data_IF_375715595708
#
_entry.id   IF_375715595708
#
_cell.length_a   1.000
_cell.length_b   1.000
_cell.length_c   1.000
_cell.angle_alpha   90.00
_cell.angle_beta   90.00
_cell.angle_gamma   90.00
#
_symmetry.space_group_name_H-M   'P 1'
#
loop_
_entity.id
_entity.type
_entity.pdbx_description
1 polymer ?
#
# COMPACT_ATOMS: atom_id res chain seq x y z
N UNK A 1 -24.79 -22.60 26.62
CA UNK A 1 -23.56 -21.82 26.68
C UNK A 1 -22.67 -21.87 25.70
N UNK A 2 -22.61 -22.96 24.09
CA UNK A 2 -21.88 -22.71 22.84
C UNK A 2 -22.45 -21.40 22.13
N UNK A 3 -23.66 -20.49 22.40
CA UNK A 3 -23.56 -19.27 21.40
C UNK A 3 -22.46 -17.95 21.73
N UNK A 4 -22.35 -18.09 23.10
CA UNK A 4 -21.40 -17.13 23.49
C UNK A 4 -19.86 -17.35 23.36
N UNK A 5 -19.36 -18.59 23.31
CA UNK A 5 -18.28 -19.14 22.86
C UNK A 5 -17.82 -18.95 21.48
N UNK A 6 -19.18 -19.81 20.59
CA UNK A 6 -18.77 -19.13 19.17
C UNK A 6 -18.51 -17.51 18.63
N UNK A 7 -19.62 -17.03 19.57
CA UNK A 7 -18.92 -15.16 19.54
C UNK A 7 -17.44 -15.18 19.29
N UNK A 8 -17.01 -15.64 20.77
CA UNK A 8 -15.71 -14.82 20.69
C UNK A 8 -14.46 -15.65 20.29
N UNK A 9 -14.81 -16.86 19.97
CA UNK A 9 -14.33 -17.66 18.78
C UNK A 9 -14.13 -17.23 17.26
N UNK A 10 -15.19 -16.25 17.16
CA UNK A 10 -15.46 -15.87 15.64
C UNK A 10 -15.10 -14.58 15.66
N UNK A 11 -15.37 -13.77 17.16
CA UNK A 11 -14.96 -12.57 16.91
C UNK A 11 -14.03 -11.83 17.08
N UNK A 12 -12.89 -12.79 18.09
CA UNK A 12 -11.69 -12.31 18.73
C UNK A 12 -10.48 -13.64 18.49
N UNK A 13 -10.47 -14.89 18.47
CA UNK A 13 -9.30 -15.70 18.15
C UNK A 13 -10.00 -15.86 16.52
N UNK A 14 -10.12 -16.65 15.71
CA UNK A 14 -10.41 -16.90 14.71
C UNK A 14 -9.64 -16.00 13.48
N UNK A 15 -10.49 -14.58 13.71
CA UNK A 15 -9.58 -13.45 12.77
C UNK A 15 -8.78 -13.54 13.16
N UNK A 16 -7.69 -13.50 14.09
CA UNK A 16 -5.84 -13.35 14.03
C UNK A 16 -5.27 -14.54 14.03
N UNK A 17 -5.73 -15.54 13.70
CA UNK A 17 -4.59 -16.96 13.20
C UNK A 17 -5.02 -16.91 11.70
N UNK A 18 -3.36 -16.86 11.39
CA UNK A 18 -3.03 -17.31 10.42
C UNK A 18 -3.97 -17.72 9.19
N UNK A 19 -3.52 -17.30 8.12
CA UNK A 19 -5.02 -17.93 6.77
C UNK A 19 -4.20 -19.81 6.88
N UNK A 20 -2.65 -20.33 6.60
CA UNK A 20 -2.88 -21.67 7.06
C UNK A 20 -3.33 -21.95 8.09
N UNK A 21 -3.20 -21.84 9.18
CA UNK A 21 -4.31 -22.42 10.38
C UNK A 21 -5.31 -22.15 9.92
N UNK A 22 -6.19 -21.33 9.74
CA UNK A 22 -7.25 -21.51 10.10
C UNK A 22 -7.54 -23.00 8.49
N UNK A 23 -7.16 -23.09 7.66
CA UNK A 23 -7.18 -24.01 6.97
C UNK A 23 -6.70 -25.19 7.34
N UNK A 24 -6.26 -25.17 8.19
CA UNK A 24 -5.87 -26.73 9.29
C UNK A 24 -7.10 -26.40 10.35
N UNK A 25 -7.80 -25.69 10.91
CA UNK A 25 -8.53 -25.84 11.69
C UNK A 25 -10.14 -26.92 11.18
N UNK A 26 -10.11 -25.70 10.13
CA UNK A 26 -10.89 -25.93 9.10
C UNK A 26 -10.99 -27.43 8.50
N UNK A 27 -10.14 -27.98 8.42
CA UNK A 27 -10.13 -29.65 8.49
C UNK A 27 -10.01 -30.60 9.56
N UNK A 28 -9.79 -29.92 10.51
CA UNK A 28 -9.93 -30.73 11.65
C UNK A 28 -11.39 -30.99 12.10
N UNK A 29 -12.12 -29.88 11.92
CA UNK A 29 -13.38 -30.02 12.42
C UNK A 29 -14.42 -28.66 11.60
N UNK A 30 -15.53 -29.78 11.11
CA UNK A 30 -16.93 -29.59 10.58
C UNK A 30 -17.29 -28.34 10.98
N UNK A 31 -17.60 -27.72 12.32
CA UNK A 31 -18.16 -26.80 12.39
C UNK A 31 -16.92 -25.37 12.79
N UNK A 32 -15.96 -25.47 12.85
CA UNK A 32 -14.86 -24.88 11.98
C UNK A 32 -14.54 -24.09 11.02
N UNK A 33 -14.77 -25.60 9.99
CA UNK A 33 -14.70 -25.31 8.77
C UNK A 33 -16.45 -24.19 7.85
N UNK A 34 -17.48 -24.41 8.54
CA UNK A 34 -18.35 -23.92 8.17
C UNK A 34 -18.07 -22.33 8.70
N UNK A 35 -17.69 -22.05 10.12
CA UNK A 35 -17.62 -20.57 10.60
C UNK A 35 -16.62 -20.04 9.47
N UNK A 36 -15.17 -20.44 9.46
CA UNK A 36 -14.33 -20.00 8.31
C UNK A 36 -14.81 -19.42 7.07
N UNK A 37 -15.66 -20.50 6.34
CA UNK A 37 -16.35 -20.43 5.25
C UNK A 37 -17.65 -19.20 5.31
N UNK A 38 -17.75 -18.74 6.27
CA UNK A 38 -19.24 -18.02 6.50
C UNK A 38 -18.86 -16.79 5.72
N UNK A 39 -19.98 -16.29 4.81
CA UNK A 39 -19.78 -14.95 4.70
C UNK A 39 -19.35 -13.64 5.38
N UNK A 40 -19.82 -13.99 6.53
CA UNK A 40 -19.65 -12.73 7.54
C UNK A 40 -18.18 -13.07 8.09
N UNK A 41 -17.88 -13.84 8.49
CA UNK A 41 -16.38 -14.59 8.87
C UNK A 41 -15.31 -13.77 8.03
N UNK A 42 -15.82 -14.34 6.82
CA UNK A 42 -14.93 -14.14 5.86
C UNK A 42 -14.45 -12.62 5.43
N UNK A 43 -15.73 -11.72 5.27
CA UNK A 43 -15.50 -10.52 4.98
C UNK A 43 -14.73 -9.40 6.43
N UNK A 44 -15.27 -10.05 7.66
CA UNK A 44 -14.56 -9.46 8.97
C UNK A 44 -12.80 -10.16 8.88
N UNK A 45 -12.68 -11.34 8.53
CA UNK A 45 -11.52 -11.70 8.20
C UNK A 45 -10.64 -11.20 7.62
N UNK A 46 -11.03 -10.56 6.39
CA UNK A 46 -10.36 -10.17 4.82
C UNK A 46 -9.95 -8.78 5.16
N UNK A 47 -11.34 -8.10 5.70
CA UNK A 47 -11.17 -6.93 6.53
C UNK A 47 -10.31 -6.48 6.98
N UNK A 48 -9.56 -7.38 8.42
CA UNK A 48 -8.56 -7.44 9.75
C UNK A 48 -7.76 -8.02 8.98
N UNK A 49 -7.58 -8.97 7.77
CA UNK A 49 -6.27 -9.20 7.23
C UNK A 49 -5.32 -8.75 6.30
N UNK A 50 -5.87 -7.13 6.02
CA UNK A 50 -5.38 -6.12 5.45
C UNK A 50 -5.44 -6.22 4.01
N UNK A 51 -6.60 -7.02 3.19
CA UNK A 51 -6.62 -7.29 1.51
C UNK A 51 -7.71 -5.82 1.73
N UNK A 52 -7.00 -4.98 1.35
CA UNK A 52 -7.94 -4.28 0.68
C UNK A 52 -7.77 -3.73 -1.24
N UNK A 53 -9.18 -4.34 -1.78
CA UNK A 53 -8.92 -4.24 -3.16
C UNK A 53 -10.10 -2.87 -3.38
N UNK A 54 -9.56 -2.10 -4.26
CA UNK A 54 -10.50 -1.08 -4.93
C UNK A 54 -11.09 -1.92 -5.64
N UNK A 55 -12.44 -2.36 -4.94
CA UNK A 55 -13.91 -2.38 -5.03
C UNK A 55 -14.66 -1.54 -5.97
N UNK A 56 -14.22 -0.89 -6.39
CA UNK A 56 -14.50 0.02 -7.49
C UNK A 56 -14.98 -0.40 -8.76
N UNK A 57 -16.68 -0.57 -8.35
CA UNK A 57 -17.43 -1.17 -9.71
C UNK A 57 -18.12 -3.03 -9.84
N UNK A 58 -17.77 -3.55 -9.07
CA UNK A 58 -18.03 -4.80 -9.16
C UNK A 58 -19.60 -4.99 -8.75
N UNK A 59 -20.75 -4.67 -9.39
CA UNK A 59 -21.97 -5.21 -8.91
C UNK A 59 -22.05 -7.23 -8.62
N UNK A 60 -20.98 -7.44 -8.96
CA UNK A 60 -21.08 -9.21 -9.01
C UNK A 60 -20.76 -9.90 -7.88
N UNK A 61 -20.34 -9.17 -7.13
CA UNK A 61 -20.29 -9.46 -5.29
C UNK A 61 -19.55 -11.19 -5.16
N UNK A 62 -18.56 -11.15 -6.38
CA UNK A 62 -17.50 -12.18 -6.91
C UNK A 62 -16.15 -12.02 -5.37
N UNK A 63 -16.47 -13.03 -4.47
CA UNK A 63 -15.46 -13.04 -3.11
C UNK A 63 -14.49 -14.36 -3.72
N UNK A 64 -13.56 -14.25 -3.24
CA UNK A 64 -12.20 -14.98 -3.41
C UNK A 64 -12.69 -16.13 -3.21
N UNK A 65 -12.30 -17.08 -4.17
CA UNK A 65 -12.55 -18.65 -4.03
C UNK A 65 -12.61 -19.46 -3.28
N UNK A 66 -11.55 -19.36 -2.55
CA UNK A 66 -10.40 -20.54 -1.51
C UNK A 66 -11.81 -20.79 -0.98
N UNK A 67 -12.64 -20.75 -0.60
CA UNK A 67 -14.04 -21.37 0.51
C UNK A 67 -15.06 -21.30 -0.01
N UNK A 68 -15.22 -21.50 -1.50
CA UNK A 68 -16.38 -21.67 -2.26
C UNK A 68 -16.08 -22.84 -2.89
N UNK A 69 -17.29 -23.77 -2.14
CA UNK A 69 -17.29 -25.63 -2.60
C UNK A 69 -17.75 -24.97 -3.93
N UNK A 70 -17.40 -25.80 -5.22
CA UNK A 70 -17.37 -25.91 -6.69
C UNK A 70 -18.76 -27.05 -5.71
N UNK A 71 -19.92 -26.76 -6.35
CA UNK A 71 -20.92 -27.42 -6.95
C UNK A 71 -22.00 -26.47 -6.99
N UNK A 72 -23.13 -26.64 -8.36
CA UNK A 72 -23.99 -26.41 -8.66
C UNK A 72 -24.60 -25.00 -9.20
N UNK A 73 -24.58 -24.35 -10.47
CA UNK A 73 -25.14 -23.17 -10.30
C UNK A 73 -26.61 -23.50 -10.35
N UNK A 74 -27.48 -22.93 -8.98
CA UNK A 74 -28.74 -22.59 -9.42
C UNK A 74 -28.77 -21.30 -10.09
N UNK A 75 -29.91 -21.60 -10.88
CA UNK A 75 -30.23 -20.83 -12.33
C UNK A 75 -31.25 -19.64 -11.58
N UNK A 76 -31.07 -18.25 -11.29
CA UNK A 76 -31.82 -17.29 -10.60
C UNK A 76 -32.49 -16.56 -12.11
N UNK A 77 -33.45 -16.62 -12.29
CA UNK A 77 -34.79 -16.25 -13.43
C UNK A 77 -34.44 -14.45 -13.11
N UNK A 78 -34.08 -14.00 -13.73
CA UNK A 78 -34.38 -12.38 -13.85
C UNK A 78 -35.48 -12.07 -14.03
N UNK A 79 -36.15 -12.04 -13.74
CA UNK A 79 -37.55 -11.08 -13.93
C UNK A 79 -38.07 -9.55 -13.45
N UNK A 80 -38.34 -8.54 -14.52
CA UNK A 80 -39.00 -7.33 -14.00
C UNK A 80 -38.08 -6.28 -13.39
N UNK A 81 -38.15 -5.11 -13.99
CA UNK A 81 -37.89 -3.66 -14.12
C UNK A 81 -38.64 -3.36 -12.91
N UNK A 82 -38.20 -2.64 -11.87
CA UNK A 82 -38.56 -2.20 -10.41
C UNK A 82 -37.93 -1.71 -9.52
N UNK A 83 -38.59 0.00 -9.65
CA UNK A 83 -37.53 0.52 -8.40
C UNK A 83 -37.26 0.19 -6.90
N UNK A 84 -36.32 -0.09 -6.48
CA UNK A 84 -36.07 -0.52 -4.97
C UNK A 84 -35.15 0.55 -4.67
N UNK A 85 -35.69 1.63 -3.69
CA UNK A 85 -35.10 2.13 -2.81
C UNK A 85 -34.99 0.95 -1.82
N UNK A 86 -33.81 2.21 -0.56
CA UNK A 86 -33.24 1.63 1.14
C UNK A 86 -32.94 0.47 1.58
N UNK A 87 -31.60 0.42 1.84
CA UNK A 87 -31.37 0.01 3.00
C UNK A 87 -29.83 0.81 3.78
N UNK A 88 -30.53 1.54 4.96
CA UNK A 88 -29.81 1.65 5.01
C UNK A 88 -29.39 1.05 6.96
N UNK A 89 -28.83 0.29 7.56
CA UNK A 89 -28.56 -0.31 8.68
C UNK A 89 -27.23 0.10 9.46
N UNK A 90 -27.88 0.87 10.42
CA UNK A 90 -26.88 1.21 11.80
C UNK A 90 -28.16 1.61 12.56
N UNK A 91 -27.96 0.61 13.59
CA UNK A 91 -28.74 1.40 15.11
C UNK A 91 -28.09 2.46 15.49
N UNK A 92 -28.85 2.99 15.78
CA UNK A 92 -29.08 4.55 16.59
C UNK A 92 -29.63 4.52 17.51
N UNK A 93 -28.29 4.28 18.70
CA UNK A 93 -28.75 4.78 20.63
C UNK A 93 -29.12 5.88 20.55
N UNK A 94 -30.80 5.65 21.11
CA UNK A 94 -30.96 6.77 21.46
C UNK A 94 -31.04 7.60 22.76
N UNK A 95 -30.42 8.82 22.84
CA UNK A 95 -30.39 9.49 23.85
C UNK A 95 -30.98 11.01 23.78
N UNK A 96 -31.39 11.90 23.94
CA UNK A 96 -31.78 13.17 22.90
C UNK A 96 -31.32 14.37 23.47
N UNK A 97 -30.59 15.32 22.80
CA UNK A 97 -30.10 16.35 22.59
C UNK A 97 -29.63 17.60 21.85
N UNK A 98 -29.79 18.25 21.42
CA UNK A 98 -30.06 19.41 20.30
C UNK A 98 -28.38 18.91 19.59
N UNK A 99 -28.79 17.94 17.95
CA UNK A 99 -27.61 18.54 17.35
C UNK A 99 -27.57 19.42 16.27
N UNK A 100 -26.08 20.22 15.98
CA UNK A 100 -26.43 21.41 15.29
C UNK A 100 -26.02 20.81 13.92
N UNK A 101 -26.50 22.03 13.29
CA UNK A 101 -26.27 21.34 11.61
C UNK A 101 -25.41 21.30 11.22
N UNK A 102 -24.07 20.94 11.34
CA UNK A 102 -22.70 20.88 10.82
C UNK A 102 -23.04 18.78 10.86
N UNK A 103 -23.86 17.96 12.06
CA UNK A 103 -23.87 16.66 11.84
C UNK A 103 -24.80 16.19 10.79
N UNK A 104 -25.63 16.42 10.28
CA UNK A 104 -26.43 16.46 8.93
C UNK A 104 -25.75 16.37 7.75
N UNK A 105 -24.77 17.26 7.65
CA UNK A 105 -23.71 17.68 6.52
C UNK A 105 -22.16 16.63 6.36
N UNK A 106 -22.36 15.99 7.58
CA UNK A 106 -20.97 15.20 7.34
C UNK A 106 -22.22 14.21 6.80
N UNK A 107 -23.14 13.34 7.78
CA UNK A 107 -23.34 12.32 7.16
C UNK A 107 -24.21 12.16 5.61
N UNK A 108 -24.65 13.38 5.20
CA UNK A 108 -24.93 13.36 3.64
C UNK A 108 -23.75 13.32 2.96
N UNK A 109 -22.52 13.61 3.56
CA UNK A 109 -21.34 13.46 2.13
C UNK A 109 -20.81 12.24 3.09
N UNK A 110 -20.89 11.03 3.75
CA UNK A 110 -20.34 9.93 3.98
C UNK A 110 -20.75 8.66 2.42
N UNK A 111 -22.08 9.00 1.73
CA UNK A 111 -22.54 8.50 0.62
C UNK A 111 -22.36 8.90 -0.83
N UNK A 112 -21.73 9.73 -1.13
CA UNK A 112 -21.56 10.46 -2.47
C UNK A 112 -19.71 10.89 -2.95
N UNK A 113 -19.38 10.03 -1.98
CA UNK A 113 -17.76 10.40 -2.49
C UNK A 113 -17.05 9.63 -3.09
N UNK A 114 -17.78 8.50 -3.39
CA UNK A 114 -17.23 7.44 -4.55
C UNK A 114 -17.88 7.70 -5.73
N UNK A 115 -18.79 8.63 -6.35
CA UNK A 115 -19.04 9.13 -6.95
C UNK A 115 -18.81 10.20 -8.17
N UNK A 116 -17.99 11.31 -7.06
CA UNK A 116 -17.70 12.66 -7.94
C UNK A 116 -15.97 13.08 -7.94
N UNK A 117 -14.97 12.13 -7.45
CA UNK A 117 -13.66 12.12 -7.29
C UNK A 117 -12.61 10.79 -7.32
N UNK A 118 -11.59 10.55 -8.51
CA UNK A 118 -10.61 9.72 -8.16
C UNK A 118 -10.32 9.87 -6.62
N UNK A 119 -10.12 8.97 -5.70
CA UNK A 119 -9.38 8.53 -4.66
C UNK A 119 -8.65 7.70 -5.02
N UNK A 120 -7.19 8.12 -5.58
CA UNK A 120 -6.07 6.92 -5.05
C UNK A 120 -5.37 7.13 -3.79
N UNK A 121 -5.23 6.21 -3.73
CA UNK A 121 -4.27 5.54 -1.80
C UNK A 121 -3.51 5.53 -2.92
N UNK A 122 -2.43 6.32 -2.22
CA UNK A 122 -0.44 6.86 -2.63
C UNK A 122 -0.21 7.22 -1.26
N UNK A 123 -0.05 6.11 -0.41
CA UNK A 123 1.18 5.52 0.23
C UNK A 123 0.83 4.56 1.63
N UNK A 124 1.76 3.53 1.67
CA UNK A 124 2.34 2.78 2.67
C UNK A 124 2.44 3.18 4.27
N UNK A 125 1.80 2.94 4.55
CA UNK A 125 2.82 3.29 6.15
C UNK A 125 3.68 2.02 6.73
N UNK A 126 4.74 2.04 7.00
CA UNK A 126 5.97 1.44 7.47
C UNK A 126 5.51 0.44 8.50
N UNK A 127 5.18 1.20 9.70
CA UNK A 127 5.43 1.51 10.70
C UNK A 127 4.16 1.67 11.66
N UNK A 128 2.81 0.93 11.09
CA UNK A 128 1.54 1.18 12.24
C UNK A 128 0.52 0.92 11.28
N UNK A 129 -0.01 -0.07 10.34
CA UNK A 129 -0.62 -0.17 9.59
C UNK A 129 -1.70 1.27 9.27
N UNK A 130 -1.15 2.71 8.95
CA UNK A 130 -1.85 4.07 8.30
C UNK A 130 -1.53 3.72 7.13
N UNK A 131 -2.66 4.43 6.61
CA UNK A 131 -3.11 4.86 4.89
C UNK A 131 -2.68 6.41 4.74
N UNK A 132 -1.82 6.09 3.11
CA UNK A 132 -2.02 7.49 2.65
C UNK A 132 -3.00 7.92 1.77
N UNK A 133 -3.62 8.52 1.41
CA UNK A 133 -4.83 8.78 0.56
C UNK A 133 -4.94 10.20 0.39
N UNK A 134 -4.72 9.99 -1.31
CA UNK A 134 -5.19 11.72 -2.11
C UNK A 134 -6.47 11.91 -2.45
N UNK A 135 -7.56 12.66 -2.60
CA UNK A 135 -8.13 13.03 -2.72
C UNK A 135 -8.22 14.05 -4.68
N UNK A 136 -8.23 13.69 -5.24
CA UNK A 136 -7.76 14.17 -7.17
C UNK A 136 -6.85 14.17 -7.60
N UNK A 137 -6.61 14.19 -8.80
CA UNK A 137 -5.68 13.06 -9.26
C UNK A 137 -4.42 13.36 -8.50
N UNK A 138 -3.61 12.24 -8.23
CA UNK A 138 -2.44 11.81 -7.67
C UNK A 138 -1.22 13.39 -7.81
N UNK A 139 -1.07 13.66 -9.29
CA UNK A 139 0.16 14.55 -9.95
C UNK A 139 -0.62 15.59 -9.76
N UNK A 140 -2.17 16.23 -9.27
CA UNK A 140 -2.27 17.55 -9.49
C UNK A 140 -1.59 18.53 -7.97
N UNK A 141 -1.48 19.56 -8.31
CA UNK A 141 -0.99 20.72 -7.47
C UNK A 141 -1.95 20.88 -6.28
N UNK A 142 -3.33 20.76 -6.56
CA UNK A 142 -4.34 20.36 -5.51
C UNK A 142 -4.91 19.15 -4.74
N UNK A 143 -3.88 18.26 -4.94
CA UNK A 143 -4.44 16.81 -4.09
C UNK A 143 -4.30 17.49 -2.59
N UNK A 144 -5.36 16.45 -2.20
CA UNK A 144 -5.83 16.56 -0.97
C UNK A 144 -5.20 15.36 -0.05
N UNK A 145 -4.26 15.19 0.49
CA UNK A 145 -3.79 14.55 1.44
C UNK A 145 -4.69 13.64 2.54
N UNK A 146 -4.33 12.51 3.22
CA UNK A 146 -5.21 12.33 4.27
C UNK A 146 -4.28 10.99 4.85
N UNK A 147 -4.46 10.77 5.91
CA UNK A 147 -3.91 9.74 6.73
C UNK A 147 -5.14 9.18 7.14
N UNK A 148 -4.99 7.55 6.64
CA UNK A 148 -6.18 6.82 7.66
C UNK A 148 -5.73 5.67 7.94
N UNK A 149 -6.34 5.34 9.14
CA UNK A 149 -6.37 3.90 9.75
C UNK A 149 -7.81 3.27 9.13
N UNK A 150 -7.46 2.23 8.69
CA UNK A 150 -8.28 1.22 7.85
C UNK A 150 -8.75 0.11 8.78
N UNK A 151 -8.22 0.33 10.00
CA UNK A 151 -8.74 -0.82 11.19
C UNK A 151 -9.73 -0.16 12.31
N UNK A 152 -9.29 1.11 11.99
CA UNK A 152 -10.45 2.23 13.54
C UNK A 152 -11.22 3.14 12.30
N UNK A 153 -10.64 2.83 11.10
CA UNK A 153 -11.97 3.69 10.10
C UNK A 153 -11.68 5.25 10.44
N UNK A 154 -10.75 5.76 11.71
CA UNK A 154 -10.46 7.06 11.59
C UNK A 154 -9.45 7.11 10.22
N UNK A 155 -9.59 8.96 9.68
CA UNK A 155 -8.83 9.49 8.88
C UNK A 155 -8.76 11.11 9.71
N UNK A 156 -7.62 11.53 9.45
CA UNK A 156 -7.28 13.13 9.42
C UNK A 156 -6.61 13.60 8.42
N UNK A 157 -7.24 14.48 8.01
CA UNK A 157 -6.91 15.21 6.86
C UNK A 157 -5.64 16.43 7.15
N UNK A 158 -4.84 16.30 6.36
CA UNK A 158 -3.51 16.61 6.24
C UNK A 158 -3.69 18.58 5.83
N UNK A 159 -3.10 19.13 5.87
CA UNK A 159 -3.13 20.82 5.75
C UNK A 159 -2.82 20.64 4.05
N UNK A 160 -3.54 21.64 3.87
CA UNK A 160 -3.62 22.08 2.26
C UNK A 160 -2.44 21.95 1.67
N UNK A 161 -1.46 20.95 0.55
CA UNK A 161 -0.68 21.49 -0.13
C UNK A 161 -0.56 22.27 -1.24
N UNK A 162 -0.35 23.55 -0.38
CA UNK A 162 -0.80 24.96 -2.02
C UNK A 162 0.23 24.70 -2.78
N UNK A 163 -0.72 25.14 -4.06
CA UNK A 163 -0.37 24.75 -5.38
C UNK A 163 1.23 25.91 -5.29
N UNK A 164 1.12 26.89 -4.69
CA UNK A 164 2.16 27.99 -5.01
C UNK A 164 3.53 27.53 -4.33
N UNK A 165 3.63 26.60 -3.39
CA UNK A 165 4.25 25.81 -2.76
C UNK A 165 5.72 24.98 -3.61
N UNK A 166 4.61 24.09 -4.51
CA UNK A 166 5.26 23.09 -5.60
C UNK A 166 5.90 23.96 -6.85
N UNK A 167 6.96 23.45 -7.07
CA UNK A 167 7.50 23.60 -8.07
C UNK A 167 6.61 23.14 -9.28
N UNK A 168 6.84 21.58 -9.51
CA UNK A 168 6.60 20.64 -10.32
C UNK A 168 5.36 20.08 -10.00
N UNK A 169 4.82 19.39 -10.53
CA UNK A 169 3.73 18.03 -10.33
C UNK A 169 4.17 17.08 -9.28
N UNK A 170 3.05 16.76 -8.42
CA UNK A 170 3.45 15.83 -7.27
C UNK A 170 3.56 14.24 -7.83
N UNK A 171 4.55 13.15 -7.84
CA UNK A 171 4.91 12.08 -8.74
C UNK A 171 4.62 10.97 -7.46
N UNK A 172 4.60 11.15 -6.05
CA UNK A 172 4.35 9.54 -5.69
C UNK A 172 4.27 10.73 -4.10
N UNK A 173 3.99 10.12 -2.88
CA UNK A 173 3.89 10.75 -1.52
C UNK A 173 4.30 8.87 -0.80
N UNK A 174 4.94 9.34 0.72
CA UNK A 174 5.25 8.05 1.40
C UNK A 174 4.64 8.45 2.42
N UNK A 175 4.25 7.86 3.26
CA UNK A 175 4.14 7.81 4.62
C UNK A 175 4.48 7.07 5.52
N UNK A 176 5.92 8.24 6.77
CA UNK A 176 6.72 7.01 7.27
C UNK A 176 6.35 7.34 8.61
N UNK A 177 6.43 6.31 10.10
CA UNK A 177 6.41 7.03 11.15
C UNK A 177 7.62 7.23 11.83
N UNK A 178 7.76 8.13 12.44
CA UNK A 178 8.82 8.31 13.20
C UNK A 178 9.08 7.28 14.59
N UNK A 179 10.17 6.99 14.67
CA UNK A 179 10.43 5.49 15.78
C UNK A 179 11.32 6.37 16.79
N UNK A 180 11.83 7.65 17.07
CA UNK A 180 12.34 8.10 17.84
C UNK A 180 11.89 8.91 18.81
N UNK A 181 10.47 8.17 19.20
CA UNK A 181 9.74 8.46 20.38
C UNK A 181 10.38 8.01 21.83
N UNK A 182 11.52 8.51 22.42
CA UNK A 182 11.43 8.33 23.62
C UNK A 182 10.15 7.65 24.45
N UNK A 183 10.63 6.85 25.31
CA UNK A 183 8.98 6.28 26.23
C UNK A 183 8.46 7.33 26.63
N UNK A 184 7.34 7.88 26.34
CA UNK A 184 6.20 8.89 26.14
C UNK A 184 5.76 9.75 25.07
N UNK A 185 6.43 10.59 24.47
CA UNK A 185 6.11 11.03 23.77
C UNK A 185 5.42 10.22 22.59
N UNK A 186 4.02 10.84 21.86
CA UNK A 186 2.98 9.76 21.32
C UNK A 186 3.78 9.40 19.86
N UNK A 187 2.98 8.97 19.28
CA UNK A 187 3.92 8.55 17.75
C UNK A 187 3.83 9.35 16.83
N UNK A 188 5.34 9.87 15.96
CA UNK A 188 5.07 10.52 15.29
C UNK A 188 4.80 9.91 13.73
N UNK A 189 4.44 10.84 12.97
CA UNK A 189 4.14 10.26 11.73
C UNK A 189 4.99 11.62 10.63
N UNK A 190 5.25 11.13 9.36
CA UNK A 190 5.52 12.18 8.40
C UNK A 190 5.26 11.69 7.57
N UNK A 191 4.84 12.82 6.36
CA UNK A 191 4.52 12.11 4.46
C UNK A 191 5.23 13.05 3.94
N UNK A 192 5.94 12.64 3.29
CA UNK A 192 6.70 12.45 2.03
C UNK A 192 6.22 12.83 1.07
N UNK A 193 6.06 13.83 0.03
CA UNK A 193 5.55 13.73 -1.08
C UNK A 193 6.62 14.25 -2.22
N UNK A 194 7.03 13.48 -3.01
CA UNK A 194 8.50 13.69 -4.13
C UNK A 194 7.78 14.31 -5.09
N UNK A 195 8.49 15.84 -5.63
CA UNK A 195 7.78 16.41 -6.78
C UNK A 195 8.75 15.87 -8.60
N UNK A 196 7.86 15.72 -8.96
CA UNK A 196 8.05 15.55 -10.37
C UNK A 196 9.45 16.24 -10.88
N UNK A 197 10.67 15.17 -11.11
CA UNK A 197 11.62 15.13 -11.16
C UNK A 197 12.12 15.82 -12.80
N UNK A 198 12.91 16.79 -13.21
CA UNK A 198 13.03 17.26 -14.53
C UNK A 198 14.72 16.78 -14.53
N UNK A 199 14.97 16.05 -16.06
CA UNK A 199 16.79 16.25 -16.20
C UNK A 199 17.59 16.79 -16.09
N UNK A 200 17.41 18.23 -15.79
CA UNK A 200 18.71 19.39 -15.38
C UNK A 200 18.58 19.35 -13.80
N UNK A 201 17.85 19.09 -13.21
CA UNK A 201 17.72 19.36 -11.74
C UNK A 201 18.37 18.50 -11.10
N UNK A 202 19.64 19.12 -10.35
CA UNK A 202 20.66 18.09 -9.57
C UNK A 202 20.14 17.72 -8.51
N UNK A 203 19.16 17.69 -8.12
CA UNK A 203 18.45 17.89 -6.73
C UNK A 203 17.01 17.11 -6.83
N UNK A 204 16.87 16.51 -6.25
CA UNK A 204 15.16 15.96 -5.52
C UNK A 204 14.82 17.14 -5.33
N UNK A 205 13.65 17.42 -5.01
CA UNK A 205 12.81 18.79 -4.20
C UNK A 205 11.63 17.32 -3.49
N UNK A 206 11.22 17.43 -2.63
CA UNK A 206 10.53 16.77 -1.17
C UNK A 206 9.71 17.81 -0.43
N UNK A 207 8.67 17.66 -0.48
CA UNK A 207 7.15 18.10 0.76
C UNK A 207 7.11 17.34 2.09
N UNK A 208 8.02 17.93 3.00
CA UNK A 208 7.42 16.60 4.11
C UNK A 208 6.66 17.82 5.15
N UNK A 209 5.38 17.07 5.18
CA UNK A 209 5.01 16.92 6.47
C UNK A 209 4.76 16.75 7.73
N UNK A 210 5.29 17.13 8.57
CA UNK A 210 5.55 15.90 10.09
C UNK A 210 4.34 16.49 10.74
N UNK A 211 3.77 15.55 11.69
CA UNK A 211 2.96 15.80 12.10
C UNK A 211 3.27 16.48 13.72
N UNK A 212 3.92 16.02 14.04
CA UNK A 212 4.72 16.74 15.15
C UNK A 212 4.91 18.59 15.08
N UNK A 213 4.72 18.90 13.32
CA UNK A 213 4.68 19.96 13.53
C UNK A 213 3.51 20.76 12.97
N UNK A 214 2.53 19.89 12.22
CA UNK A 214 1.51 20.73 11.81
C UNK A 214 1.79 20.95 10.48
N UNK A 215 2.79 21.43 10.29
CA UNK A 215 3.58 21.87 8.72
C UNK A 215 4.12 21.43 7.88
N UNK A 216 4.11 21.62 6.42
CA UNK A 216 5.20 21.09 5.43
C UNK A 216 5.95 21.91 4.92
N UNK A 217 7.17 21.18 5.02
CA UNK A 217 8.33 22.18 4.89
C UNK A 217 9.01 21.59 3.61
N UNK A 218 9.99 22.27 2.86
CA UNK A 218 10.23 22.10 1.59
C UNK A 218 11.54 21.69 1.99
N UNK A 219 12.07 20.73 1.61
CA UNK A 219 13.68 19.92 1.82
C UNK A 219 14.36 19.40 0.37
N UNK A 220 15.32 19.99 -0.10
CA UNK A 220 16.23 19.23 -1.36
C UNK A 220 17.36 18.53 -0.82
N UNK A 221 17.23 17.29 -1.89
CA UNK A 221 18.15 16.46 -1.57
C UNK A 221 19.44 16.17 -2.57
N UNK A 222 20.94 16.47 -2.60
CA UNK A 222 21.62 17.15 -3.42
C UNK A 222 21.55 15.54 -4.15
N UNK A 223 21.58 15.21 -5.86
CA UNK A 223 21.87 14.02 -5.84
C UNK A 223 23.70 13.78 -6.44
N UNK A 224 24.46 15.18 -6.41
CA UNK A 224 25.71 15.46 -7.29
C UNK A 224 26.18 14.59 -6.23
N UNK A 225 26.60 14.15 -4.94
CA UNK A 225 26.96 13.38 -4.37
C UNK A 225 26.80 11.93 -4.30
N UNK A 226 25.79 11.49 -4.76
CA UNK A 226 25.54 10.16 -5.33
C UNK A 226 25.69 10.28 -6.56
N UNK A 227 26.68 9.05 -7.04
CA UNK A 227 27.21 9.41 -7.97
C UNK A 227 26.16 8.50 -8.95
N UNK A 228 25.07 9.25 -9.48
CA UNK A 228 23.94 8.59 -9.79
C UNK A 228 24.00 9.21 -11.40
N UNK A 229 24.41 8.25 -12.45
CA UNK A 229 24.04 8.75 -13.55
C UNK A 229 22.81 9.96 -14.45
N UNK A 230 23.06 11.60 -14.63
CA UNK A 230 21.87 12.17 -15.15
C UNK A 230 20.98 11.13 -15.75
N UNK A 231 20.73 9.86 -16.23
CA UNK A 231 19.80 9.21 -16.95
C UNK A 231 18.30 8.76 -16.29
N UNK A 232 18.66 8.68 -15.23
CA UNK A 232 17.60 8.15 -14.57
C UNK A 232 16.47 8.62 -14.83
N UNK A 233 15.25 7.73 -15.24
CA UNK A 233 14.19 8.27 -15.38
C UNK A 233 13.01 7.94 -14.02
N UNK A 234 12.78 9.01 -13.61
CA UNK A 234 11.82 8.60 -12.33
C UNK A 234 10.50 8.81 -12.76
N UNK A 235 10.17 8.91 -13.96
CA UNK A 235 8.59 8.85 -14.51
C UNK A 235 7.89 7.63 -14.00
N UNK A 236 8.28 6.53 -13.61
CA UNK A 236 7.97 5.56 -13.16
C UNK A 236 7.60 6.03 -11.25
N UNK A 237 5.87 5.15 -11.18
CA UNK A 237 5.49 5.04 -10.17
C UNK A 237 6.73 4.14 -9.26
N UNK A 238 7.13 4.72 -7.95
CA UNK A 238 8.16 3.96 -6.90
C UNK A 238 7.02 2.35 -6.52
N UNK A 239 7.72 1.26 -6.36
CA UNK A 239 7.33 0.33 -5.52
C UNK A 239 7.59 1.00 -3.87
N UNK A 240 6.72 0.88 -3.52
CA UNK A 240 7.01 1.32 -1.63
C UNK A 240 7.30 0.52 -0.96
N UNK A 241 8.34 0.44 -0.11
CA UNK A 241 8.75 -0.58 1.01
C UNK A 241 8.29 -0.12 2.39
N UNK A 242 8.21 -1.26 3.15
CA UNK A 242 7.54 -1.71 4.05
C UNK A 242 9.10 -1.02 5.60
N UNK A 243 10.01 -0.15 4.68
CA UNK A 243 10.96 0.14 6.02
C UNK A 243 10.89 2.03 5.93
N UNK A 244 10.03 2.53 5.08
CA UNK A 244 9.81 3.61 4.50
C UNK A 244 10.41 4.13 2.89
N UNK A 245 10.93 2.84 2.19
CA UNK A 245 11.73 3.25 1.56
C UNK A 245 10.75 3.10 0.07
N UNK A 246 11.69 3.65 -1.23
CA UNK A 246 10.58 3.91 -2.24
C UNK A 246 11.81 3.69 -3.00
N UNK A 247 11.17 2.47 -4.21
CA UNK A 247 12.04 2.34 -5.05
C UNK A 247 11.70 2.20 -6.28
N UNK A 248 12.66 2.68 -7.24
CA UNK A 248 12.39 3.27 -9.22
C UNK A 248 13.08 2.44 -9.64
N UNK A 249 12.26 1.18 -10.11
CA UNK A 249 13.07 0.64 -11.36
C UNK A 249 13.49 1.23 -12.72
N UNK A 250 14.97 1.60 -12.75
CA UNK A 250 15.27 2.00 -13.81
C UNK A 250 14.84 1.39 -15.46
N UNK A 251 14.62 1.66 -16.27
CA UNK A 251 13.55 1.22 -17.10
C UNK A 251 14.96 0.65 -18.41
N UNK A 252 15.98 1.25 -18.29
CA UNK A 252 16.80 0.87 -19.30
C UNK A 252 18.06 0.24 -18.88
N UNK A 253 18.08 0.42 -17.46
CA UNK A 253 19.20 -0.30 -16.58
C UNK A 253 19.05 -1.55 -15.29
N UNK A 254 19.89 -2.35 -15.48
CA UNK A 254 19.85 -3.24 -14.32
C UNK A 254 20.11 -2.56 -13.21
N UNK A 255 19.38 -1.45 -12.93
CA UNK A 255 19.41 -0.86 -11.22
C UNK A 255 18.28 -0.25 -11.17
N UNK A 256 18.26 -0.14 -9.69
CA UNK A 256 16.96 0.51 -8.74
C UNK A 256 17.15 1.97 -8.04
N UNK A 257 17.12 2.80 -7.98
CA UNK A 257 17.10 3.70 -6.71
C UNK A 257 16.31 3.44 -5.82
N UNK A 258 16.97 3.60 -4.70
CA UNK A 258 15.72 3.20 -3.07
C UNK A 258 16.23 4.89 -2.57
N UNK A 259 15.13 5.63 -2.03
CA UNK A 259 14.89 6.57 -1.70
C UNK A 259 14.33 6.38 0.14
N UNK A 260 15.67 6.42 1.06
CA UNK A 260 15.39 6.09 2.52
C UNK A 260 14.48 7.38 2.98
N UNK A 261 13.20 7.05 3.23
CA UNK A 261 12.91 8.70 4.27
C UNK A 261 13.63 8.94 5.30
N UNK A 262 14.07 8.09 6.06
CA UNK A 262 14.24 7.98 7.30
C UNK A 262 15.83 8.58 7.95
N UNK A 263 16.30 8.25 6.75
CA UNK A 263 18.04 8.81 6.89
C UNK A 263 17.97 9.82 5.79
N UNK A 264 16.76 10.05 4.82
CA UNK A 264 16.90 10.77 3.93
C UNK A 264 18.11 10.96 2.96
N UNK A 265 18.33 9.49 2.77
CA UNK A 265 19.50 8.84 1.83
C UNK A 265 19.19 8.31 0.56
N UNK A 266 19.82 8.59 -0.74
CA UNK A 266 19.99 8.11 -1.52
C UNK A 266 20.49 6.40 -2.05
N UNK A 267 20.18 5.58 -2.31
CA UNK A 267 21.34 4.49 -2.63
C UNK A 267 20.78 3.75 -4.14
N UNK A 268 21.54 3.16 -4.85
CA UNK A 268 21.95 2.59 -5.81
C UNK A 268 21.64 1.43 -5.86
N UNK A 269 21.44 0.66 -6.20
CA UNK A 269 21.10 -0.91 -5.93
C UNK A 269 20.91 -1.47 -7.55
N UNK A 270 22.30 -2.16 -7.35
CA UNK A 270 22.33 -2.91 -9.10
C UNK A 270 21.32 -4.34 -8.84
N UNK A 271 20.81 -4.51 -10.03
CA UNK A 271 19.59 -5.77 -10.25
C UNK A 271 20.26 -7.06 -11.06
N UNK A 272 19.98 -7.72 -10.59
CA UNK A 272 20.32 -8.99 -11.67
C UNK A 272 19.79 -8.66 -13.24
N UNK A 273 20.80 -9.29 -14.44
CA UNK A 273 20.78 -9.09 -15.50
C UNK A 273 19.19 -9.00 -15.72
N UNK A 274 19.09 -7.79 -16.47
CA UNK A 274 17.58 -7.93 -17.82
C UNK A 274 17.23 -8.56 -18.22
N UNK A 275 16.36 -9.68 -18.09
CA UNK A 275 15.78 -10.79 -19.18
C UNK A 275 15.25 -9.88 -20.75
N UNK A 276 15.42 -9.94 -21.95
CA UNK A 276 15.28 -8.55 -22.77
C UNK A 276 13.98 -8.53 -22.76
N UNK A 277 12.89 -8.47 -22.17
CA UNK A 277 11.20 -7.77 -22.30
C UNK A 277 10.58 -7.14 -21.35
N UNK A 278 10.65 -5.58 -21.92
CA UNK A 278 9.42 -4.74 -21.19
C UNK A 278 9.91 -4.23 -20.33
N UNK A 279 9.68 -3.17 -20.01
CA UNK A 279 9.59 -2.15 -19.00
C UNK A 279 8.77 -2.78 -17.42
N UNK A 280 7.74 -3.23 -18.18
CA UNK A 280 7.19 -3.46 -16.66
C UNK A 280 6.92 -4.29 -16.12
N UNK A 281 8.03 -5.63 -16.25
CA UNK A 281 8.00 -6.73 -16.24
C UNK A 281 8.34 -7.52 -14.83
N UNK A 282 8.82 -6.61 -14.01
CA UNK A 282 9.99 -6.09 -12.79
C UNK A 282 9.02 -5.45 -11.82
N UNK A 283 9.71 -6.14 -10.34
CA UNK A 283 9.16 -5.23 -9.42
C UNK A 283 10.24 -5.81 -7.98
N UNK A 284 10.50 -4.80 -7.58
CA UNK A 284 11.63 -4.75 -6.13
C UNK A 284 10.44 -4.66 -4.99
N UNK A 285 11.04 -5.29 -3.82
CA UNK A 285 10.11 -5.08 -2.55
C UNK A 285 11.30 -5.30 -1.50
N UNK A 286 10.83 -5.07 -0.17
CA UNK A 286 11.21 -6.03 0.88
C UNK A 286 10.46 -7.08 1.65
N UNK A 287 10.81 -8.07 2.12
CA UNK A 287 11.20 -8.84 3.12
C UNK A 287 10.59 -8.36 4.51
N UNK A 288 9.29 -8.98 4.83
CA UNK A 288 9.03 -9.17 5.99
C UNK A 288 9.72 -9.06 7.47
N UNK A 289 10.15 -8.06 8.45
CA UNK A 289 10.68 -8.33 9.42
C UNK A 289 12.49 -8.08 9.55
N UNK A 290 12.69 -7.41 8.00
CA UNK A 290 13.82 -7.28 7.55
C UNK A 290 14.27 -6.05 8.04
N UNK A 291 13.43 -5.34 9.23
CA UNK A 291 13.37 -4.23 9.46
C UNK A 291 14.85 -3.40 10.40
N UNK A 292 15.59 -4.47 10.40
CA UNK A 292 16.73 -4.29 11.42
C UNK A 292 17.93 -2.73 10.42
N UNK A 293 18.46 -2.34 11.54
CA UNK A 293 19.45 -1.48 10.63
C UNK A 293 20.61 -1.78 9.57
N UNK A 294 20.26 -3.19 8.76
CA UNK A 294 21.52 -3.24 8.11
C UNK A 294 20.40 -4.30 7.01
N UNK A 295 20.10 -3.85 5.85
CA UNK A 295 19.72 -3.83 4.62
C UNK A 295 18.43 -5.15 4.82
N UNK A 296 17.89 -4.57 5.24
CA UNK A 296 16.86 -5.80 5.38
C UNK A 296 16.19 -6.51 3.79
N UNK A 297 16.30 -7.81 4.02
CA UNK A 297 16.66 -8.16 2.63
C UNK A 297 15.11 -8.00 1.52
N UNK A 298 16.11 -7.65 0.83
CA UNK A 298 15.22 -7.25 -0.65
C UNK A 298 15.40 -8.38 -1.62
N UNK A 299 14.07 -7.84 -2.41
CA UNK A 299 13.85 -8.95 -3.01
C UNK A 299 13.51 -8.34 -4.13
N UNK A 300 13.64 -8.98 -5.36
CA UNK A 300 13.87 -8.40 -6.95
C UNK A 300 13.09 -9.59 -7.73
N UNK A 301 11.25 -9.43 -8.77
CA UNK A 301 10.83 -10.77 -9.64
C UNK A 301 11.10 -9.83 -10.63
N UNK A 302 11.26 -10.44 -11.75
CA UNK A 302 11.23 -9.95 -13.37
C UNK A 302 10.42 -11.38 -14.09
N UNK A 303 9.71 -11.14 -14.73
CA UNK A 303 9.34 -12.15 -16.00
C UNK A 303 9.59 -11.92 -17.20
N UNK A 304 10.08 -12.58 -18.21
CA UNK A 304 9.68 -12.74 -19.27
C UNK A 304 8.53 -13.52 -19.80
N UNK A 305 8.55 -13.66 -21.50
CA UNK A 305 7.56 -14.14 -22.32
C UNK A 305 7.79 -15.86 -21.87
N UNK A 306 8.93 -16.51 -21.37
CA UNK A 306 8.80 -17.77 -21.24
C UNK A 306 9.32 -17.88 -19.82
N UNK A 307 9.61 -17.25 -18.89
CA UNK A 307 10.10 -17.72 -17.44
C UNK A 307 9.36 -16.04 -16.37
N UNK A 308 9.25 -16.36 -15.32
CA UNK A 308 9.15 -15.95 -14.10
C UNK A 308 10.65 -16.33 -13.00
N UNK A 309 11.31 -15.34 -12.48
CA UNK A 309 12.62 -15.01 -11.76
C UNK A 309 12.38 -14.46 -10.68
N UNK A 310 12.47 -14.72 -9.19
CA UNK A 310 12.86 -13.97 -8.29
C UNK A 310 13.91 -14.56 -7.73
N UNK A 311 14.35 -13.29 -7.14
CA UNK A 311 15.92 -13.28 -6.66
C UNK A 311 16.01 -12.91 -5.17
N UNK A 312 16.78 -12.74 -3.87
CA UNK A 312 16.87 -12.28 -2.73
C UNK A 312 18.31 -11.93 -3.11
N UNK A 313 18.54 -10.97 -2.25
CA UNK A 313 19.50 -9.74 -1.57
C UNK A 313 19.76 -10.80 -0.23
N UNK A 314 21.48 -10.79 -0.68
CA UNK A 314 22.51 -11.50 0.73
C UNK A 314 23.35 -10.47 0.88
N UNK A 315 23.00 -9.67 2.29
CA UNK A 315 23.93 -8.89 3.05
C UNK A 315 25.00 -9.17 3.59
N UNK A 316 25.01 -10.62 3.48
CA UNK A 316 26.23 -11.25 4.25
C UNK A 316 27.89 -11.08 3.45
N UNK A 317 27.53 -10.76 2.05
CA UNK A 317 28.33 -10.67 1.28
C UNK A 317 29.32 -9.01 1.26
N UNK A 318 28.65 -8.24 1.77
CA UNK A 318 28.98 -6.29 1.67
C UNK A 318 29.65 -6.10 3.00
N UNK A 319 29.66 -7.17 4.13
CA UNK A 319 30.36 -6.63 5.08
C UNK A 319 31.67 -6.46 5.15
N UNK A 320 32.87 -6.84 4.04
CA UNK A 320 34.25 -7.21 4.29
C UNK A 320 35.12 -6.31 3.71
N UNK A 321 34.22 -5.65 2.79
CA UNK A 321 34.74 -4.30 2.33
C UNK A 321 34.40 -2.90 2.58
N UNK A 322 34.27 -2.80 3.80
CA UNK A 322 32.85 -1.80 4.61
C UNK A 322 34.43 -0.31 5.27
N UNK A 323 35.72 -0.49 4.42
CA UNK A 323 36.40 0.64 5.11
C UNK A 323 36.71 2.07 4.76
N UNK A 324 36.43 1.77 3.42
CA UNK A 324 36.53 3.46 2.73
C UNK A 324 34.84 4.00 2.10
N UNK A 325 34.82 4.82 2.72
CA UNK A 325 33.41 6.26 2.34
C UNK A 325 33.92 6.50 1.23
N UNK A 326 33.38 6.29 0.14
CA UNK A 326 32.92 6.73 -1.12
C UNK A 326 31.29 5.62 -1.34
N UNK A 327 30.55 6.34 -2.09
CA UNK A 327 29.12 5.72 -2.91
C UNK A 327 29.08 4.40 -3.15
N UNK A 328 28.93 3.18 -2.28
CA UNK A 328 28.67 1.75 -2.67
C UNK A 328 27.99 1.44 -3.70
N UNK A 329 28.36 1.61 -4.86
CA UNK A 329 27.82 1.13 -6.01
C UNK A 329 27.82 -0.51 -5.72
N UNK A 330 26.71 -1.01 -5.27
CA UNK A 330 26.73 -2.57 -5.00
C UNK A 330 26.87 -3.28 -5.79
N UNK A 331 27.31 -4.54 -5.71
CA UNK A 331 27.62 -5.79 -7.02
C UNK A 331 26.63 -6.09 -7.09
N UNK A 332 26.24 -6.41 -8.25
CA UNK A 332 25.19 -7.32 -8.82
C UNK A 332 25.44 -9.04 -8.00
N UNK A 333 26.26 -9.15 -7.80
CA UNK A 333 26.54 -10.64 -7.17
C UNK A 333 26.10 -10.94 -5.58
N UNK A 334 25.46 -9.85 -5.17
CA UNK A 334 24.44 -9.65 -4.06
C UNK A 334 23.58 -10.29 -3.87
N UNK A 335 23.05 -10.61 -5.32
CA UNK A 335 22.03 -11.10 -5.51
C UNK A 335 21.75 -12.89 -5.88
N UNK A 336 20.48 -13.47 -4.78
CA UNK A 336 20.85 -14.93 -5.34
C UNK A 336 19.21 -15.33 -5.86
N UNK A 337 19.37 -15.95 -7.00
CA UNK A 337 18.35 -16.49 -7.73
C UNK A 337 17.40 -17.34 -6.74
N UNK A 338 16.04 -17.30 -6.40
CA UNK A 338 15.49 -17.80 -5.35
C UNK A 338 15.02 -18.78 -5.98
N UNK A 339 14.10 -18.49 -7.27
CA UNK A 339 12.65 -19.26 -7.47
C UNK A 339 13.17 -18.67 -9.28
N UNK A 340 12.74 -19.32 -9.98
CA UNK A 340 12.64 -19.71 -11.26
C UNK A 340 11.62 -20.84 -12.07
N UNK A 341 10.60 -20.41 -12.75
CA UNK A 341 9.47 -21.43 -13.17
C UNK A 341 9.19 -20.59 -14.41
N UNK A 342 9.11 -21.67 -15.44
CA UNK A 342 8.30 -21.43 -17.02
C UNK A 342 6.75 -20.88 -17.03
N UNK A 343 6.53 -20.17 -17.67
CA UNK A 343 5.40 -19.32 -17.63
C UNK A 343 4.42 -20.48 -18.39
N UNK A 344 4.71 -21.01 -19.23
CA UNK A 344 3.88 -22.57 -19.68
C UNK A 344 3.64 -23.14 -18.23
N UNK A 345 4.66 -24.23 -18.10
CA UNK A 345 3.96 -24.69 -16.45
C UNK A 345 3.38 -24.10 -15.61
N UNK A 346 3.66 -22.85 -14.97
CA UNK A 346 3.02 -22.05 -14.26
C UNK A 346 1.36 -22.09 -14.51
N UNK A 347 1.16 -21.77 -15.76
CA UNK A 347 -0.26 -21.77 -16.61
C UNK A 347 -1.05 -22.85 -16.49
N UNK A 348 -0.18 -24.33 -16.67
CA UNK A 348 -0.62 -25.35 -17.03
C UNK A 348 -0.90 -25.99 -15.44
N UNK A 349 -0.06 -25.96 -14.57
CA UNK A 349 -0.55 -26.33 -13.23
C UNK A 349 -1.70 -25.19 -12.64
N UNK A 350 -1.93 -24.43 -13.39
CA UNK A 350 -2.80 -23.19 -12.71
C UNK A 350 -4.05 -23.13 -13.48
N UNK A 351 -4.64 -23.97 -14.12
CA UNK A 351 -5.86 -24.14 -15.40
C UNK A 351 -6.78 -23.23 -14.84
N UNK A 352 -7.43 -22.76 -13.33
CA UNK A 352 -8.50 -21.76 -13.33
C UNK A 352 -8.07 -20.61 -13.18
N UNK A 353 -6.46 -20.42 -13.32
CA UNK A 353 -6.00 -18.45 -13.09
C UNK A 353 -5.91 -18.55 -14.82
N UNK A 354 -5.53 -19.00 -15.63
CA UNK A 354 -5.02 -19.56 -16.66
C UNK A 354 -6.40 -19.27 -17.68
N UNK A 355 -7.78 -19.46 -17.23
CA UNK A 355 -8.76 -19.73 -17.58
C UNK A 355 -9.05 -17.94 -17.31
N UNK A 356 -9.03 -17.46 -16.22
CA UNK A 356 -9.26 -16.26 -15.91
C UNK A 356 -8.69 -15.36 -16.77
N UNK A 357 -7.85 -15.70 -16.83
CA UNK A 357 -6.59 -14.64 -18.31
C UNK A 357 -6.78 -15.18 -19.13
N UNK A 358 -8.10 -15.50 -19.65
CA UNK A 358 -8.63 -15.62 -21.36
C UNK A 358 -7.61 -16.35 -22.14
N UNK A 359 -8.03 -16.52 -23.63
CA UNK A 359 -7.06 -16.79 -24.34
C UNK A 359 -6.37 -15.87 -25.10
N UNK A 360 -5.26 -15.63 -24.79
CA UNK A 360 -4.27 -14.23 -25.12
C UNK A 360 -2.43 -14.54 -24.34
N UNK A 361 -2.11 -13.79 -24.79
CA UNK A 361 -0.42 -13.64 -24.56
C UNK A 361 -0.36 -14.25 -23.41
N UNK A 362 0.41 -14.95 -23.04
CA UNK A 362 0.94 -15.40 -21.30
C UNK A 362 1.81 -14.65 -20.79
N UNK A 363 1.50 -13.41 -20.51
CA UNK A 363 2.02 -12.38 -19.92
C UNK A 363 1.62 -11.90 -18.48
N UNK A 364 2.55 -12.79 -17.80
CA UNK A 364 3.04 -12.28 -16.55
C UNK A 364 3.81 -11.51 -15.77
N UNK A 365 3.21 -10.92 -15.19
CA UNK A 365 3.62 -9.28 -14.72
C UNK A 365 4.07 -9.50 -13.24
N UNK A 366 5.26 -9.50 -12.46
CA UNK A 366 5.21 -9.55 -11.13
C UNK A 366 4.72 -8.06 -10.56
N UNK A 367 3.77 -8.20 -9.69
CA UNK A 367 3.85 -6.50 -9.15
C UNK A 367 3.53 -6.18 -7.49
N UNK A 368 4.23 -7.21 -6.78
CA UNK A 368 4.50 -7.38 -5.53
C UNK A 368 5.24 -8.32 -5.10
N UNK A 369 5.64 -8.15 -3.24
CA UNK A 369 5.95 -9.52 -2.48
C UNK A 369 4.50 -9.34 -2.11
N UNK A 370 3.68 -10.68 -0.97
CA UNK A 370 3.32 -10.88 0.09
C UNK A 370 4.10 -10.16 1.45
N UNK A 371 3.14 -9.64 1.64
CA UNK A 371 4.14 -8.40 3.07
C UNK A 371 4.21 -9.38 4.07
N UNK A 372 3.72 -10.65 4.40
CA UNK A 372 4.16 -11.02 5.73
C UNK A 372 4.61 -12.90 5.63
N UNK A 373 4.08 -13.20 4.44
CA UNK A 373 4.62 -14.87 3.32
C UNK A 373 5.71 -14.59 2.34
N UNK A 374 6.62 -15.05 2.74
CA UNK A 374 7.64 -15.05 2.11
C UNK A 374 8.36 -15.76 1.11
N UNK A 375 6.83 -16.92 0.71
CA UNK A 375 6.48 -17.58 -0.61
C UNK A 375 5.54 -17.24 -1.38
N UNK A 376 5.13 -15.94 -1.00
CA UNK A 376 4.25 -15.52 -1.85
C UNK A 376 4.78 -14.35 -2.62
N UNK A 377 4.34 -14.28 -4.47
CA UNK A 377 4.47 -13.09 -5.24
C UNK A 377 3.18 -12.94 -5.62
N UNK A 378 2.41 -11.00 -6.13
CA UNK A 378 1.74 -11.06 -6.58
C UNK A 378 1.80 -10.59 -8.17
N UNK A 379 1.15 -11.99 -8.80
CA UNK A 379 1.01 -11.13 -10.07
C UNK A 379 0.40 -11.02 -11.02
N UNK A 380 0.20 -10.17 -11.80
CA UNK A 380 -1.09 -9.66 -12.62
C UNK A 380 -0.31 -9.95 -13.95
N UNK A 381 -1.93 -11.09 -14.49
CA UNK A 381 -1.88 -11.66 -15.62
C UNK A 381 -2.86 -10.91 -16.62
N UNK A 382 -2.66 -11.30 -17.68
CA UNK A 382 -3.92 -10.84 -18.81
C UNK A 382 -5.54 -10.36 -18.26
N UNK A 383 -5.71 -9.34 -18.95
CA UNK A 383 -7.05 -8.69 -18.00
C UNK A 383 -7.47 -8.05 -16.69
N UNK A 384 -6.53 -8.12 -16.14
CA UNK A 384 -6.25 -7.29 -14.94
C UNK A 384 -6.67 -8.54 -13.80
N UNK A 385 -6.42 -9.38 -13.99
CA UNK A 385 -6.54 -10.53 -12.72
C UNK A 385 -5.17 -10.76 -12.24
N UNK A 386 -5.24 -10.33 -10.97
CA UNK A 386 -4.47 -10.47 -9.98
C UNK A 386 -4.44 -11.99 -9.23
N UNK A 387 -3.52 -12.51 -8.98
CA UNK A 387 -3.36 -14.03 -8.41
C UNK A 387 -1.89 -13.74 -7.67
N UNK A 388 -2.37 -14.54 -6.08
CA UNK A 388 -0.94 -14.46 -5.25
C UNK A 388 -0.48 -16.06 -5.80
N UNK A 389 0.85 -16.05 -6.05
CA UNK A 389 1.59 -17.00 -6.42
C UNK A 389 2.59 -17.40 -5.45
N UNK A 390 2.37 -18.95 -5.43
CA UNK A 390 3.11 -19.66 -4.29
C UNK A 390 3.94 -20.13 -4.80
N UNK A 391 5.73 -19.77 -4.12
CA UNK A 391 6.85 -20.45 -5.32
C UNK A 391 6.98 -21.75 -4.49
N UNK A 392 7.07 -21.98 -3.23
CA UNK A 392 6.75 -23.52 -2.35
C UNK A 392 6.10 -24.30 -3.04
N UNK A 393 4.60 -24.09 -3.39
CA UNK A 393 3.49 -25.10 -3.76
C UNK A 393 3.27 -24.75 -5.23
N UNK A 394 4.31 -24.16 -6.27
CA UNK A 394 3.56 -24.00 -7.56
C UNK A 394 2.49 -23.25 -8.03
N UNK A 395 1.28 -22.86 -6.92
CA UNK A 395 0.05 -22.85 -6.85
C UNK A 395 -0.23 -21.33 -6.75
N UNK A 396 -1.44 -20.79 -7.93
CA UNK A 396 -1.98 -19.63 -7.48
C UNK A 396 -3.43 -19.54 -7.22
N UNK A 397 -3.51 -18.25 -6.43
CA UNK A 397 -5.13 -18.31 -5.87
C UNK A 397 -5.36 -16.58 -6.18
N UNK A 398 -6.31 -16.81 -7.28
CA UNK A 398 -7.00 -15.52 -7.73
C UNK A 398 -7.54 -14.48 -6.17
N UNK A 399 -6.99 -13.66 -6.39
CA UNK A 399 -7.01 -12.13 -5.49
C UNK A 399 -8.19 -11.31 -5.74
N UNK A 400 -8.18 -10.97 -7.09
CA UNK A 400 -8.88 -9.84 -7.50
C UNK A 400 -9.37 -9.91 -9.12
N UNK A 401 -10.41 -9.32 -9.71
CA UNK A 401 -9.86 -9.02 -11.11
C UNK A 401 -10.67 -7.35 -10.87
N UNK A 402 -9.80 -6.46 -12.02
CA UNK A 402 -10.12 -5.52 -12.06
C UNK A 402 -10.34 -4.80 -13.82
N UNK A 403 -11.52 -4.37 -14.38
CA UNK A 403 -12.26 -3.54 -15.30
C UNK A 403 -11.01 -3.09 -16.16
N UNK A 404 -10.06 -3.07 -16.43
CA UNK A 404 -9.33 -2.34 -16.88
C UNK A 404 -8.84 -1.11 -17.09
N UNK A 405 -7.60 -0.71 -17.46
CA UNK A 405 -7.10 0.64 -17.28
C UNK A 405 -6.17 1.01 -15.76
N UNK A 406 -6.73 0.43 -14.76
CA UNK A 406 -5.91 0.57 -13.46
C UNK A 406 -4.43 -0.34 -13.84
N UNK A 407 -3.29 0.57 -13.82
CA UNK A 407 -1.95 0.31 -13.78
C UNK A 407 -1.76 -0.55 -12.45
N UNK A 408 -0.88 -1.76 -12.62
CA UNK A 408 -0.33 -2.26 -11.43
C UNK A 408 0.18 -2.04 -10.47
N UNK A 409 0.82 -1.04 -10.54
CA UNK A 409 1.35 -0.10 -9.97
C UNK A 409 0.63 0.96 -8.62
N UNK A 410 -0.58 0.42 -8.66
CA UNK A 410 -1.57 0.81 -7.73
C UNK A 410 -2.11 -0.24 -6.53
N UNK A 411 -1.86 -1.38 -7.26
CA UNK A 411 -1.87 -2.79 -6.23
C UNK A 411 -0.50 -2.57 -4.88
N UNK A 412 -0.83 -2.11 -3.83
CA UNK A 412 0.14 -2.62 -2.64
C UNK A 412 -0.70 -3.27 -1.57
N UNK A 413 0.26 -4.17 -1.21
CA UNK A 413 -0.06 -5.25 -0.25
C UNK A 413 0.12 -4.54 0.94
N UNK A 414 -1.00 -4.13 1.67
CA UNK A 414 -1.24 -3.92 2.84
C UNK A 414 -1.35 -4.69 3.81
N UNK A 415 -0.27 -4.49 5.12
CA UNK A 415 -0.31 -5.76 6.22
C UNK A 415 -0.93 -4.61 7.24
N UNK A 416 -2.03 -5.23 8.04
CA UNK A 416 -2.66 -5.42 9.02
C UNK A 416 -1.97 -5.04 10.33
N UNK A 417 -2.06 -4.15 11.07
CA UNK A 417 -1.25 -3.79 12.42
C UNK A 417 -1.68 -4.84 12.92
N UNK A 418 -0.80 -6.07 14.08
CA UNK A 418 -1.25 -6.91 15.07
C UNK A 418 -1.93 -5.97 16.22
N UNK A 419 -1.96 -4.71 16.55
CA UNK A 419 -2.99 -3.49 17.57
C UNK A 419 -3.66 -3.06 16.07
N UNK A 420 -4.94 -2.38 17.17
CA UNK A 420 -5.15 -1.14 16.60
C UNK A 420 -4.22 -0.22 16.78
N UNK A 421 -3.97 0.92 15.32
CA UNK A 421 -2.63 2.08 15.94
C UNK A 421 -3.60 3.28 16.03
N UNK A 422 -3.79 4.24 16.85
CA UNK A 422 -3.92 5.74 17.18
C UNK A 422 -4.16 6.39 15.92
N UNK A 423 -4.22 7.42 15.16
CA UNK A 423 -3.65 8.28 14.46
C UNK A 423 -3.04 9.36 15.06
N UNK A 424 -1.70 9.90 15.01
CA UNK A 424 -1.28 10.81 15.92
C UNK A 424 -2.05 11.96 15.73
N UNK A 425 -2.47 12.74 16.79
CA UNK A 425 -2.77 14.20 17.02
C UNK A 425 -1.84 14.95 16.29
N UNK A 426 -2.47 15.48 15.21
CA UNK A 426 -1.44 16.75 14.76
C UNK A 426 -1.57 18.03 14.95
N UNK A 427 0.01 18.75 15.36
CA UNK A 427 0.03 19.88 16.53
C UNK A 427 -0.77 21.05 15.65
N UNK A 428 -1.31 21.42 16.16
CA UNK A 428 -2.14 22.71 15.29
C UNK A 428 -1.47 23.69 15.96
N UNK A 429 -0.39 23.98 17.16
CA UNK A 429 -0.06 24.91 17.81
C UNK A 429 0.30 26.32 17.04
N UNK A 430 0.02 26.40 15.95
CA UNK A 430 0.56 27.92 14.89
C UNK A 430 -0.66 28.76 15.11
N UNK A 431 -1.98 28.23 15.31
CA UNK A 431 -3.05 28.98 16.26
C UNK A 431 -2.91 29.74 17.19
N UNK A 432 -1.35 30.33 17.50
CA UNK A 432 -1.24 31.11 18.41
C UNK A 432 -1.98 32.77 18.05
N UNK A 433 -2.98 33.07 19.08
CA UNK A 433 -4.03 33.73 18.97
C UNK A 433 -3.10 34.92 18.29
N UNK A 434 -3.27 35.44 17.17
CA UNK A 434 -2.84 36.56 16.26
C UNK A 434 -2.98 37.51 17.35
N UNK A 435 -1.67 38.22 18.76
CA UNK A 435 -1.78 38.96 19.42
C UNK A 435 -2.48 40.38 18.76
N UNK A 436 -3.99 40.55 19.10
CA UNK A 436 -4.21 41.80 18.80
C UNK A 436 -3.38 42.54 18.68
N UNK A 437 -3.39 43.77 18.01
CA UNK A 437 -2.26 45.06 17.67
C UNK A 437 -2.87 45.77 19.06
N UNK A 438 -2.01 45.63 19.63
CA UNK A 438 -1.81 46.51 21.72
C UNK A 438 -2.40 47.72 21.30
N UNK A 439 -3.48 48.69 21.12
CA UNK A 439 -4.03 50.25 20.81
C UNK A 439 -2.69 50.83 21.35
N UNK A 440 -2.02 51.21 21.33
CA UNK A 440 -1.81 52.21 21.23
C UNK A 440 -2.05 53.59 22.00
N UNK A 441 -2.42 53.48 23.01
CA UNK A 441 -2.64 54.55 23.69
C UNK A 441 -2.29 55.99 23.42
N UNK A 442 -3.44 56.66 22.37
CA UNK A 442 -2.22 58.25 22.38
C UNK A 442 -2.46 59.25 23.65
N UNK A 443 -1.09 59.15 23.19
CA UNK A 443 0.07 60.36 24.38
C UNK A 443 -0.83 61.71 23.95
N UNK A 444 -1.30 62.11 25.26
CA UNK A 444 -2.06 63.62 25.79
C UNK A 444 -0.91 64.72 25.64
N UNK A 445 -0.52 65.39 24.84
CA UNK A 445 0.54 66.07 25.12
C UNK A 445 -0.54 67.72 26.03
N UNK A 446 0.16 67.89 27.14
CA UNK A 446 0.17 68.99 28.03
C UNK A 446 1.52 69.30 28.73
#
# INVERSE_FOLDING_TARGET
MDAVCDSLLLEEILPRVAPKNLLRLGATSRRYNALVRSPGFRRRYWCRAGVFLDLARDASGVLPRFLSSSHAPEKLVVLGDGDTTNLALFPSSSSSSARTTEELAEASLSSSWWRTGVVVVAAHSTTGGLLLCAKGRPTSRSAQYYVCNPVTRQRVVLPELRSSSLCYDPQCALLTTVANCTAGSGSQFQVVVIEQWQMEDAYLRLKVFSSGAGQWESTRISLSESSLPFEHDFRPRPVLGQSGAAYWLQPRDDTAIAYHSASDSFQVIALPRHLASRKRDRVIGERHGGGGSGGGGLRFAQSHASVLEVWEWNDSQTTTTRRRRTTTRIAQDAWTLLHRVGIAELLERNPEAAAAAGQGRSHVTPVGFHPTDVDVVFLELPWGVVVAYSMEHGTMNLQCTHNGYGTSVNLFPYVHPPYPVQIPAINNNNSSPLALPRKRKAGTHE
#
